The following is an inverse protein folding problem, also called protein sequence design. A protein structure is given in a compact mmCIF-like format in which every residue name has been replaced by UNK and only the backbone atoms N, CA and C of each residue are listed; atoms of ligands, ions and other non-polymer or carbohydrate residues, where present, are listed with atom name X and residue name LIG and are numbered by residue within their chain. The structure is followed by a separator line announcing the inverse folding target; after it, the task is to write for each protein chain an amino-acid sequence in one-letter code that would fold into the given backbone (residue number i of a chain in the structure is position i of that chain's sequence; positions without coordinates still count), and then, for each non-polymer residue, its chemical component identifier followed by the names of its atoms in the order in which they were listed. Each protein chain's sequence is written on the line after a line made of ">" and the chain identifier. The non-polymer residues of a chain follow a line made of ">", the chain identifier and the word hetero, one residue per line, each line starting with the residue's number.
data_IF_901778917879
#
_entry.id   IF_901778917879
#
_cell.length_a   1.000
_cell.length_b   1.000
_cell.length_c   1.000
_cell.angle_alpha   90.00
_cell.angle_beta   90.00
_cell.angle_gamma   90.00
#
_symmetry.space_group_name_H-M   'P 1'
#
loop_
_entity.id
_entity.type
_entity.pdbx_description
1 polymer ?
#
# COMPACT_ATOMS: atom_id res chain seq x y z
N UNK A 1 41.67 -13.86 12.05
CA UNK A 1 41.16 -14.09 10.76
C UNK A 1 39.81 -13.80 10.33
N UNK A 2 39.39 -12.54 10.45
CA UNK A 2 37.86 -12.76 9.66
C UNK A 2 37.69 -13.34 8.42
N UNK A 3 36.52 -14.06 8.19
CA UNK A 3 36.01 -14.35 7.25
C UNK A 3 35.29 -13.52 6.41
N UNK A 4 35.55 -12.86 4.87
CA UNK A 4 34.74 -12.58 4.12
C UNK A 4 33.51 -12.95 4.06
N UNK A 5 32.10 -12.48 3.74
CA UNK A 5 30.90 -13.35 3.31
C UNK A 5 30.53 -12.53 2.27
N UNK A 6 30.66 -12.96 0.86
CA UNK A 6 29.99 -12.81 -0.70
C UNK A 6 29.17 -12.42 -0.77
N UNK A 7 29.67 -10.97 -1.58
CA UNK A 7 28.87 -9.84 -2.53
C UNK A 7 28.33 -11.44 -3.39
N UNK A 8 26.90 -11.79 -3.33
CA UNK A 8 26.22 -12.19 -4.35
C UNK A 8 25.87 -11.71 -6.15
N UNK A 9 26.49 -11.86 -6.71
CA UNK A 9 26.26 -11.61 -8.22
C UNK A 9 24.86 -11.18 -8.40
N UNK A 10 25.13 -10.19 -9.64
CA UNK A 10 23.92 -10.63 -11.01
C UNK A 10 22.39 -10.79 -11.25
N UNK A 11 21.64 -10.22 -11.15
CA UNK A 11 20.44 -10.69 -12.37
C UNK A 11 20.40 -9.71 -13.02
N UNK A 12 19.88 -9.80 -14.60
CA UNK A 12 19.70 -9.65 -16.04
C UNK A 12 18.96 -8.77 -15.98
N UNK A 13 19.39 -7.41 -16.82
CA UNK A 13 18.56 -6.02 -16.37
C UNK A 13 16.80 -6.31 -17.65
N UNK A 14 16.51 -5.56 -16.52
CA UNK A 14 14.69 -5.06 -16.20
C UNK A 14 15.41 -3.59 -16.24
N UNK A 15 14.59 -2.18 -16.56
CA UNK A 15 15.30 -0.91 -15.66
C UNK A 15 14.33 -1.55 -14.16
N UNK A 16 15.26 -1.34 -13.20
CA UNK A 16 14.82 -1.45 -12.33
C UNK A 16 14.42 -0.48 -11.22
N UNK A 17 12.88 -0.07 -11.89
CA UNK A 17 12.29 0.86 -11.46
C UNK A 17 12.63 1.01 -9.96
N UNK A 18 13.52 2.41 -9.77
CA UNK A 18 13.95 3.10 -8.82
C UNK A 18 13.14 2.96 -7.55
N UNK A 19 13.57 2.60 -6.19
CA UNK A 19 12.83 2.48 -5.12
C UNK A 19 12.05 3.41 -4.30
N UNK A 20 10.74 3.61 -4.82
CA UNK A 20 9.65 4.86 -4.43
C UNK A 20 9.60 5.26 -2.83
N UNK A 21 10.40 6.46 -2.95
CA UNK A 21 10.57 7.49 -1.89
C UNK A 21 9.16 7.56 -1.26
N UNK A 22 8.35 6.77 -0.26
CA UNK A 22 7.08 6.91 0.43
C UNK A 22 6.95 8.26 1.53
N UNK A 23 8.80 8.37 2.03
CA UNK A 23 9.02 9.45 2.94
C UNK A 23 9.26 10.84 2.17
N UNK A 24 9.76 11.05 1.13
CA UNK A 24 9.79 12.37 0.30
C UNK A 24 8.73 13.45 0.94
N UNK A 25 8.77 14.35 1.04
CA UNK A 25 7.60 15.44 1.21
C UNK A 25 6.92 15.34 1.78
N UNK A 26 7.26 14.71 3.12
CA UNK A 26 6.56 14.74 4.28
C UNK A 26 5.17 13.57 4.36
N UNK A 27 5.67 12.64 3.43
CA UNK A 27 5.30 11.57 2.76
C UNK A 27 3.65 11.98 1.97
N UNK A 28 4.13 13.05 1.32
CA UNK A 28 3.17 13.39 0.37
C UNK A 28 2.52 12.47 -0.60
N UNK A 29 2.89 11.21 -0.57
CA UNK A 29 3.13 10.31 -1.86
C UNK A 29 2.04 9.17 -0.86
N UNK A 30 2.31 8.93 0.48
CA UNK A 30 1.19 8.39 1.00
C UNK A 30 -0.20 9.03 1.07
N UNK A 31 -0.30 10.09 1.18
CA UNK A 31 -1.32 11.04 1.24
C UNK A 31 -2.13 11.02 -0.16
N UNK A 32 -1.39 10.71 -0.88
CA UNK A 32 -2.16 10.85 -2.36
C UNK A 32 -2.74 9.29 -2.68
N UNK A 33 -1.91 8.29 -2.10
CA UNK A 33 -2.37 7.10 -1.88
C UNK A 33 -3.55 6.99 -0.94
N UNK A 34 -3.61 7.28 0.03
CA UNK A 34 -4.86 7.54 0.73
C UNK A 34 -5.91 7.91 0.16
N UNK A 35 -5.79 9.21 -0.39
CA UNK A 35 -6.89 10.23 -1.62
C UNK A 35 -7.68 8.99 -2.33
N UNK A 36 -6.56 8.26 -2.95
CA UNK A 36 -7.61 7.43 -3.85
C UNK A 36 -7.77 5.97 -3.39
N UNK A 37 -7.33 6.01 -2.08
CA UNK A 37 -8.45 4.57 -1.27
C UNK A 37 -9.62 5.18 -0.58
N UNK A 38 -9.57 6.21 -0.23
CA UNK A 38 -10.71 6.78 0.34
C UNK A 38 -12.26 6.85 -0.36
N UNK A 39 -11.37 7.40 -1.99
CA UNK A 39 -12.73 7.44 -3.33
C UNK A 39 -13.80 6.03 -3.22
N UNK A 40 -15.24 6.63 -3.34
CA UNK A 40 -16.03 5.79 -3.14
C UNK A 40 -15.86 4.45 -3.99
N UNK A 41 -15.87 4.57 -5.34
CA UNK A 41 -15.47 3.58 -6.07
C UNK A 41 -14.60 2.34 -5.63
N UNK A 42 -13.04 3.38 -5.24
CA UNK A 42 -11.87 2.55 -4.72
C UNK A 42 -12.73 1.11 -3.64
N UNK A 43 -13.11 2.21 -2.60
CA UNK A 43 -13.63 1.66 -1.47
C UNK A 43 -14.10 0.57 -1.15
N UNK A 44 -15.24 0.67 -2.17
CA UNK A 44 -16.46 -0.23 -2.01
C UNK A 44 -15.69 -1.90 -2.51
N UNK A 45 -14.72 -1.54 -4.01
CA UNK A 45 -13.97 -2.73 -4.24
C UNK A 45 -13.16 -3.43 -3.22
N UNK A 46 -12.11 -2.61 -2.71
CA UNK A 46 -11.12 -2.77 -1.81
C UNK A 46 -10.96 -3.02 -0.55
N UNK A 47 -11.95 -2.42 0.37
CA UNK A 47 -12.87 -2.87 2.08
C UNK A 47 -13.79 -3.42 1.79
N UNK A 48 -14.88 -3.38 0.53
CA UNK A 48 -16.10 -4.09 1.25
C UNK A 48 -17.05 -2.90 1.07
N UNK A 49 -17.91 -2.99 1.37
CA UNK A 49 -19.65 -2.27 1.65
C UNK A 49 -19.53 -1.58 2.90
N UNK A 50 -20.05 -0.06 2.96
CA UNK A 50 -19.90 0.31 4.85
C UNK A 50 -21.42 -0.18 5.21
N UNK A 51 -22.28 -0.17 4.26
CA UNK A 51 -23.63 -0.73 4.29
C UNK A 51 -24.18 -2.06 3.63
N UNK A 52 -24.50 -3.15 4.47
CA UNK A 52 -24.72 -4.10 4.20
C UNK A 52 -26.05 -4.09 3.00
N UNK A 53 -26.86 -3.29 3.04
CA UNK A 53 -27.85 -3.32 1.87
C UNK A 53 -27.45 -2.77 0.72
N UNK A 54 -26.28 -2.63 0.63
CA UNK A 54 -25.55 -1.60 -0.86
C UNK A 54 -25.41 -3.46 -2.22
N UNK A 55 -26.08 -3.05 -2.94
CA UNK A 55 -25.38 -4.24 -3.95
C UNK A 55 -24.27 -4.15 -4.79
N UNK A 56 -22.98 -5.57 -4.24
CA UNK A 56 -21.73 -5.46 -4.97
C UNK A 56 -22.05 -5.62 -6.82
N UNK A 57 -22.24 -4.09 -6.99
CA UNK A 57 -22.55 -4.03 -8.77
C UNK A 57 -21.01 -3.93 -9.15
N UNK A 58 -19.96 -4.18 -8.58
CA UNK A 58 -18.32 -3.72 -9.39
C UNK A 58 -18.33 -5.26 -9.71
N UNK A 59 -18.31 -4.85 -11.22
CA UNK A 59 -18.01 -6.16 -11.98
C UNK A 59 -16.05 -6.03 -11.77
N UNK A 60 -15.55 -5.15 -11.54
CA UNK A 60 -13.99 -4.55 -11.08
C UNK A 60 -13.15 -5.50 -10.26
N UNK A 61 -12.03 -6.15 -10.70
CA UNK A 61 -11.26 -6.94 -9.81
C UNK A 61 -10.45 -5.88 -8.72
N UNK A 62 -9.95 -6.80 -7.81
CA UNK A 62 -9.22 -5.82 -6.58
C UNK A 62 -7.80 -5.65 -7.45
N UNK A 63 -7.58 -6.41 -8.49
CA UNK A 63 -6.41 -6.10 -9.25
C UNK A 63 -6.29 -5.01 -9.73
N UNK A 64 -7.14 -5.07 -10.75
CA UNK A 64 -7.67 -3.97 -11.68
C UNK A 64 -7.63 -2.41 -11.53
N UNK A 65 -8.00 -2.42 -10.07
CA UNK A 65 -8.23 -1.31 -8.92
C UNK A 65 -6.68 -0.82 -8.51
N UNK A 66 -5.78 -1.51 -8.02
CA UNK A 66 -4.53 -1.32 -7.73
C UNK A 66 -3.91 -0.89 -8.86
N UNK A 67 -4.08 -1.16 -10.36
CA UNK A 67 -3.34 -0.89 -11.45
C UNK A 67 -4.19 0.63 -11.89
N UNK A 68 -5.34 0.65 -11.71
CA UNK A 68 -6.08 2.02 -11.81
C UNK A 68 -5.39 3.10 -10.89
N UNK A 69 -4.55 2.63 -9.20
CA UNK A 69 -4.23 3.72 -8.61
C UNK A 69 -2.62 3.94 -9.05
N UNK A 70 -1.85 2.82 -9.20
CA UNK A 70 -0.50 2.67 -9.69
C UNK A 70 -0.66 3.65 -10.63
N UNK A 71 -1.81 3.69 -12.05
CA UNK A 71 -1.84 4.72 -13.10
C UNK A 71 -1.59 5.83 -12.57
N UNK A 72 -2.55 6.38 -11.69
CA UNK A 72 -2.63 7.86 -10.88
C UNK A 72 -1.75 8.19 -10.40
N UNK A 73 -1.06 7.46 -9.83
CA UNK A 73 0.00 8.15 -9.16
C UNK A 73 1.23 8.21 -9.58
N UNK A 74 1.05 6.95 -10.72
CA UNK A 74 2.77 7.21 -11.36
C UNK A 74 2.31 7.42 -13.04
N UNK A 75 1.80 8.17 -13.61
CA UNK A 75 1.62 8.01 -14.63
C UNK A 75 2.72 7.81 -15.72
N UNK A 76 3.65 8.13 -15.88
CA UNK A 76 4.82 8.50 -16.43
C UNK A 76 5.31 7.41 -16.66
N UNK A 77 5.90 7.04 -15.57
CA UNK A 77 6.22 5.05 -14.66
C UNK A 77 5.60 3.96 -15.52
N UNK A 78 4.16 4.20 -15.58
CA UNK A 78 3.62 3.22 -15.49
C UNK A 78 3.27 2.59 -16.53
N UNK A 79 3.66 3.34 -17.84
CA UNK A 79 4.12 3.23 -19.36
C UNK A 79 4.82 2.16 -19.31
N UNK A 80 6.22 2.35 -18.77
CA UNK A 80 7.21 0.82 -18.69
C UNK A 80 7.16 -0.19 -17.67
N UNK A 81 6.44 -0.03 -16.35
CA UNK A 81 6.41 -0.80 -15.20
C UNK A 81 5.19 -0.96 -14.60
N UNK A 82 4.33 -1.07 -15.02
CA UNK A 82 2.99 -1.10 -14.56
C UNK A 82 2.81 -2.43 -13.63
N UNK A 83 2.94 -3.53 -14.07
CA UNK A 83 3.35 -4.80 -13.17
C UNK A 83 3.94 -4.22 -11.95
N UNK A 84 4.75 -4.16 -11.59
CA UNK A 84 5.91 -3.90 -10.74
C UNK A 84 5.03 -2.46 -10.02
N UNK A 85 4.41 -1.32 -10.32
CA UNK A 85 4.31 -0.28 -9.87
C UNK A 85 2.72 -1.15 -9.21
N UNK A 86 1.87 -1.80 -9.30
CA UNK A 86 1.18 -2.45 -8.54
C UNK A 86 1.32 -2.87 -7.63
N UNK A 87 2.53 -3.88 -8.14
CA UNK A 87 2.86 -4.79 -7.24
C UNK A 87 3.28 -4.02 -5.90
N UNK A 88 4.05 -3.20 -6.33
CA UNK A 88 4.46 -1.95 -5.08
C UNK A 88 3.38 -1.29 -4.34
N UNK A 89 2.16 -0.89 -5.01
CA UNK A 89 1.03 -0.09 -4.10
C UNK A 89 0.34 -0.93 -3.49
N UNK A 90 0.08 -1.77 -4.14
CA UNK A 90 -0.17 -2.90 -3.39
C UNK A 90 0.85 -3.36 -2.03
N UNK A 91 1.93 -3.94 -1.89
CA UNK A 91 2.77 -4.09 -0.96
C UNK A 91 2.37 -2.94 0.19
N UNK A 92 2.24 -1.72 -0.26
CA UNK A 92 2.77 -0.41 0.22
C UNK A 92 0.71 -0.33 1.41
N UNK A 93 -0.03 -0.39 0.51
CA UNK A 93 -1.53 -0.43 0.90
C UNK A 93 -1.22 -2.16 2.36
N UNK A 94 -0.64 -2.87 1.83
CA UNK A 94 -0.94 -3.70 3.06
C UNK A 94 0.04 -3.26 4.09
N UNK A 95 0.96 -3.35 4.06
CA UNK A 95 2.21 -2.53 5.30
C UNK A 95 1.12 -1.64 6.46
N UNK A 96 0.65 -0.43 5.14
CA UNK A 96 -0.33 0.64 5.64
C UNK A 96 -1.48 -0.03 6.83
N UNK A 97 -1.87 -0.89 6.19
CA UNK A 97 -3.45 -1.66 6.66
C UNK A 97 -2.57 -2.34 8.21
N UNK A 98 -1.49 -3.02 8.05
CA UNK A 98 -0.65 -3.58 9.14
C UNK A 98 -0.31 -2.60 10.38
N UNK A 99 0.12 -1.47 9.67
CA UNK A 99 0.47 -0.47 10.82
C UNK A 99 -0.38 -0.04 11.48
N UNK A 100 -1.35 0.28 10.59
CA UNK A 100 -2.63 0.52 11.45
C UNK A 100 -3.56 -0.24 12.59
N UNK A 101 -3.04 -1.28 12.15
CA UNK A 101 -3.66 -2.85 12.95
C UNK A 101 -2.92 -2.62 14.06
N UNK A 102 -1.66 -2.67 14.02
CA UNK A 102 -0.78 -2.60 15.35
C UNK A 102 -0.92 -1.30 16.21
N UNK A 103 -1.18 0.31 16.02
CA UNK A 103 -1.18 0.96 16.77
C UNK A 103 -2.73 1.25 17.52
N UNK A 104 -3.73 0.48 16.29
CA UNK A 104 -5.16 0.30 17.15
C UNK A 104 -5.33 -0.76 18.08
N UNK A 105 -4.52 -1.77 17.93
CA UNK A 105 -4.65 -2.88 19.05
C UNK A 105 -3.53 -2.41 20.41
N UNK A 106 -2.83 -1.56 20.21
CA UNK A 106 -1.97 -0.72 20.96
C UNK A 106 -2.90 0.30 22.06
N UNK A 107 -4.14 0.96 21.21
CA UNK A 107 -4.36 1.66 21.67
C UNK A 107 -6.09 1.25 22.28
N UNK A 108 -6.67 0.22 21.85
CA UNK A 108 -7.23 -1.05 22.80
C UNK A 108 -6.73 -1.62 24.05
N UNK A 109 -5.25 -2.02 24.31
CA UNK A 109 -5.06 -2.54 25.16
C UNK A 109 -4.60 -1.34 26.56
N UNK A 110 -4.91 -0.34 26.09
CA UNK A 110 -4.50 1.12 26.95
C UNK A 110 -6.18 1.28 27.58
N UNK A 111 -7.25 0.55 27.24
CA UNK A 111 -8.57 1.32 27.66
C UNK A 111 -8.70 0.23 28.86
N UNK A 112 -7.83 -0.65 29.40
CA UNK A 112 -8.29 -1.12 30.63
C UNK A 112 -8.14 0.04 32.17
N UNK A 113 -8.03 0.72 31.84
CA UNK A 113 -7.98 2.03 33.34
C UNK A 113 -6.32 1.94 33.14
N UNK A 114 -6.09 3.15 34.24
CA UNK A 114 -5.14 3.74 34.97
C UNK A 114 -6.02 2.80 35.92
N UNK A 115 -4.60 2.01 36.04
CA UNK A 115 -4.70 1.03 37.49
C UNK A 115 -4.41 2.67 38.58
N UNK A 116 -5.36 2.98 39.67
CA UNK A 116 -4.98 3.60 40.90
C UNK A 116 -4.42 2.83 41.22
N UNK A 117 -2.77 3.27 41.91
CA UNK A 117 -2.18 2.95 42.96
C UNK A 117 -2.28 3.63 44.30
#
# INVERSE_FOLDING_TARGET
>A
MPRAKAVNSTRSGKPTLEDIDWAKNKHELVFALLDQLERPENFKVLFGKKDPSEVNTSRRSKTAMFKSIAEALFPEQFAGHADQLTARVKSRIETLRKQYNTHARRLRKTGEGVQHN
#
